data_IF_261347528375
#
_entry.id   IF_261347528375
#
_cell.length_a   1.000
_cell.length_b   1.000
_cell.length_c   1.000
_cell.angle_alpha   90.00
_cell.angle_beta   90.00
_cell.angle_gamma   90.00
#
_symmetry.space_group_name_H-M   'P 1'
#
loop_
_entity.id
_entity.type
_entity.pdbx_description
1 polymer ?
#
# COMPACT_ATOMS: atom_id res chain seq x y z
N UNK A 1 20.85 28.13 -13.98
CA UNK A 1 20.43 27.31 -12.83
C UNK A 1 18.87 27.29 -12.61
N UNK A 2 18.38 25.88 -12.67
CA UNK A 2 18.29 24.91 -11.35
C UNK A 2 17.18 23.78 -12.72
N UNK A 3 17.86 22.68 -12.86
CA UNK A 3 17.06 21.42 -13.10
C UNK A 3 16.23 21.72 -12.02
N UNK A 4 14.40 21.32 -12.01
CA UNK A 4 13.48 21.25 -11.24
C UNK A 4 13.71 20.05 -10.27
N UNK A 5 13.75 20.06 -9.05
CA UNK A 5 14.47 19.04 -8.16
C UNK A 5 13.11 18.23 -8.35
N UNK A 6 13.58 17.06 -8.94
CA UNK A 6 12.54 15.79 -7.81
C UNK A 6 11.18 15.81 -7.56
N UNK A 7 10.00 15.01 -8.86
CA UNK A 7 9.39 14.61 -8.68
C UNK A 7 9.05 14.75 -7.27
N UNK A 8 8.50 15.14 -6.31
CA UNK A 8 8.29 14.33 -4.97
C UNK A 8 7.28 13.25 -5.21
N UNK A 9 7.05 12.11 -4.86
CA UNK A 9 6.53 11.09 -5.06
C UNK A 9 5.04 11.81 -3.86
N UNK A 10 4.42 12.48 -3.88
CA UNK A 10 3.18 12.78 -3.32
C UNK A 10 2.02 11.30 -3.16
N UNK A 11 2.38 11.02 -1.91
CA UNK A 11 1.24 9.82 -1.99
C UNK A 11 0.20 10.59 -2.11
N UNK A 12 -0.70 9.94 -2.53
CA UNK A 12 -1.87 10.80 -2.70
C UNK A 12 -3.00 10.46 -1.51
N UNK A 13 -3.58 11.46 -0.82
CA UNK A 13 -4.33 11.59 0.37
C UNK A 13 -5.72 10.43 -0.01
N UNK A 14 -5.55 9.39 1.24
CA UNK A 14 -6.97 8.63 0.97
C UNK A 14 -6.47 7.37 -0.20
N UNK A 15 -5.43 6.79 -0.03
CA UNK A 15 -4.49 6.31 -0.87
C UNK A 15 -3.89 5.39 -0.03
N UNK A 16 -4.77 4.15 -0.26
CA UNK A 16 -4.21 2.90 0.85
C UNK A 16 -3.24 2.34 -0.18
N UNK A 17 -1.89 1.86 0.54
CA UNK A 17 -0.61 1.18 0.02
C UNK A 17 -0.25 0.08 0.65
N UNK A 18 0.12 -1.02 -0.19
CA UNK A 18 0.97 -1.94 0.33
C UNK A 18 1.70 -2.49 -0.83
N UNK A 19 2.80 -3.34 0.29
CA UNK A 19 3.64 -4.00 -0.63
C UNK A 19 3.59 -5.65 -0.43
N UNK A 20 4.13 -5.94 -1.80
CA UNK A 20 4.21 -7.20 -1.88
C UNK A 20 5.67 -7.55 -2.44
N UNK A 21 6.08 -8.50 -2.01
CA UNK A 21 7.76 -9.23 -2.07
C UNK A 21 7.83 -10.43 -3.09
N UNK A 22 7.40 -10.15 -4.32
CA UNK A 22 7.51 -11.24 -5.48
C UNK A 22 8.67 -11.51 -5.31
N UNK A 23 9.29 -13.02 -5.08
CA UNK A 23 10.55 -13.26 -5.18
C UNK A 23 11.91 -12.61 -4.52
N UNK A 24 13.16 -12.85 -5.14
CA UNK A 24 14.70 -12.68 -4.57
C UNK A 24 15.00 -11.02 -4.33
N UNK A 25 14.04 -9.60 -5.25
CA UNK A 25 14.51 -8.62 -5.46
C UNK A 25 13.25 -7.83 -5.90
N UNK A 26 12.41 -8.16 -6.17
CA UNK A 26 11.34 -7.41 -6.56
C UNK A 26 10.24 -6.97 -5.43
N UNK A 27 9.94 -5.99 -4.77
CA UNK A 27 9.16 -5.10 -4.13
C UNK A 27 8.06 -4.16 -4.85
N UNK A 28 7.07 -4.60 -5.18
CA UNK A 28 5.92 -4.22 -5.72
C UNK A 28 4.74 -3.35 -4.90
N UNK A 29 5.04 -1.87 -4.76
CA UNK A 29 4.17 -0.83 -3.87
C UNK A 29 3.18 -0.91 -4.82
N UNK A 30 2.12 -1.43 -3.87
CA UNK A 30 0.75 -1.41 -4.83
C UNK A 30 0.29 -0.14 -4.35
N UNK A 31 -0.58 0.69 -4.87
CA UNK A 31 -1.53 1.47 -4.64
C UNK A 31 -3.00 1.49 -5.19
N UNK A 32 -3.88 1.91 -4.19
CA UNK A 32 -5.34 1.58 -4.49
C UNK A 32 -5.95 3.10 -3.36
N UNK A 33 -7.20 3.46 -4.52
CA UNK A 33 -8.00 4.55 -4.02
C UNK A 33 -9.32 3.77 -3.62
N UNK A 34 -9.71 2.81 -3.60
CA UNK A 34 -10.81 2.28 -2.99
C UNK A 34 -9.96 0.86 -1.68
N UNK A 35 -10.63 1.34 -0.27
CA UNK A 35 -10.63 0.26 0.32
C UNK A 35 -10.61 -1.35 0.13
N UNK A 36 -11.90 -1.52 -0.39
CA UNK A 36 -12.04 -2.75 -0.96
C UNK A 36 -11.30 -3.52 -1.90
N UNK A 37 -11.04 -2.93 -3.14
CA UNK A 37 -10.14 -3.03 -3.56
C UNK A 37 -8.75 -3.36 -3.12
N UNK A 38 -8.43 -2.40 -2.47
CA UNK A 38 -7.31 -2.64 -1.49
C UNK A 38 -6.90 -3.71 -0.71
N UNK A 39 -7.73 -4.19 0.06
CA UNK A 39 -8.36 -5.39 0.97
C UNK A 39 -8.34 -6.36 0.12
N UNK A 40 -9.19 -6.69 -0.86
CA UNK A 40 -8.95 -7.59 -1.82
C UNK A 40 -7.96 -8.12 -2.55
N UNK A 41 -7.31 -7.70 -2.62
CA UNK A 41 -6.11 -7.75 -3.42
C UNK A 41 -5.02 -7.98 -2.37
N UNK A 42 -5.21 -7.29 -1.45
CA UNK A 42 -3.90 -7.71 -0.56
C UNK A 42 -4.69 -9.23 0.04
N UNK A 43 -5.68 -9.73 0.27
CA UNK A 43 -5.97 -11.52 0.25
C UNK A 43 -5.86 -12.14 -0.30
N UNK A 44 -6.22 -11.47 -1.58
CA UNK A 44 -5.56 -12.53 -2.78
C UNK A 44 -4.01 -12.67 -2.53
N UNK A 45 -3.22 -11.49 -2.40
CA UNK A 45 -1.68 -11.73 -2.07
C UNK A 45 -1.42 -12.77 -0.99
N UNK A 46 -2.08 -12.24 0.15
CA UNK A 46 -1.96 -13.43 1.72
C UNK A 46 -1.83 -14.55 1.53
N UNK A 47 -3.20 -15.11 0.41
CA UNK A 47 -3.59 -16.54 0.38
C UNK A 47 -2.59 -16.90 -0.69
N UNK A 48 -1.79 -15.88 -1.54
CA UNK A 48 -1.27 -17.01 -2.30
C UNK A 48 0.96 -16.63 -1.64
N UNK A 49 1.03 -15.67 -1.18
CA UNK A 49 2.64 -15.84 -0.58
C UNK A 49 2.06 -14.21 1.07
N UNK A 50 1.60 -15.27 1.84
CA UNK A 50 1.20 -14.82 3.17
C UNK A 50 2.95 -14.21 4.15
N UNK A 51 3.93 -14.32 3.67
CA UNK A 51 5.27 -14.17 4.44
C UNK A 51 5.73 -13.01 3.31
N UNK A 52 5.12 -12.92 2.60
CA UNK A 52 5.56 -11.78 1.86
C UNK A 52 4.92 -10.12 0.97
N UNK A 53 3.93 -10.42 1.90
CA UNK A 53 3.03 -8.87 2.01
C UNK A 53 2.99 -8.41 3.20
N UNK A 54 3.30 -7.05 2.71
CA UNK A 54 3.57 -5.88 4.22
C UNK A 54 2.07 -4.79 3.68
N UNK A 55 1.25 -4.77 4.91
CA UNK A 55 0.64 -3.50 4.34
C UNK A 55 1.04 -2.02 5.35
N UNK A 56 0.92 -1.48 4.30
CA UNK A 56 1.56 0.01 4.88
C UNK A 56 0.17 0.78 5.22
N UNK A 57 -0.69 0.98 4.88
CA UNK A 57 -1.90 1.18 4.90
C UNK A 57 -1.99 2.59 4.43
N UNK A 58 -3.59 3.24 4.68
CA UNK A 58 -3.72 4.96 4.11
C UNK A 58 -2.63 6.06 4.33
N UNK A 59 -2.40 6.72 3.13
CA UNK A 59 -1.46 7.74 2.98
C UNK A 59 -2.77 9.13 4.01
N UNK A 60 -2.84 9.42 4.71
CA UNK A 60 -3.41 10.84 5.23
C UNK A 60 -2.59 12.71 4.25
N UNK A 61 -1.72 12.32 3.74
CA UNK A 61 -0.68 13.46 3.63
C UNK A 61 -0.25 13.33 4.32
N UNK A 62 0.34 13.12 5.29
CA UNK A 62 1.54 13.13 6.29
C UNK A 62 2.11 12.48 6.69
N UNK A 63 1.19 11.13 7.30
CA UNK A 63 1.74 10.05 7.97
C UNK A 63 0.81 8.42 7.12
N UNK A 64 1.20 7.57 7.15
CA UNK A 64 0.51 6.01 7.17
C UNK A 64 -0.62 5.93 8.41
N UNK A 65 -2.14 5.77 8.23
CA UNK A 65 -2.61 5.27 8.82
C UNK A 65 -3.51 4.41 8.79
N UNK A 66 -4.27 3.25 9.41
CA UNK A 66 -4.68 1.88 8.58
C UNK A 66 -3.65 1.20 8.12
N UNK A 67 -2.63 1.48 9.16
CA UNK A 67 -1.40 -0.08 8.93
C UNK A 67 -1.77 -1.00 9.30
N UNK A 68 -3.23 -1.54 10.09
CA UNK A 68 -3.35 -2.81 10.78
C UNK A 68 -4.76 -3.21 9.60
N UNK A 69 -3.85 -3.64 9.12
CA UNK A 69 -4.84 -4.72 8.04
C UNK A 69 -6.24 -5.70 8.40
N UNK A 70 -6.25 -5.90 9.91
CA UNK A 70 -7.26 -6.70 10.45
C UNK A 70 -8.49 -5.84 10.54
N UNK A 71 -7.56 -4.69 10.98
CA UNK A 71 -9.63 -3.55 11.49
C UNK A 71 -9.72 -2.65 10.11
N UNK A 72 -8.83 -2.96 8.89
CA UNK A 72 -9.30 -2.60 7.38
C UNK A 72 -10.54 -3.55 6.86
N UNK A 73 -9.73 -4.74 7.43
CA UNK A 73 -10.88 -5.90 6.76
C UNK A 73 -12.23 -6.19 7.48
N UNK A 74 -11.92 -5.85 8.32
CA UNK A 74 -13.51 -6.18 9.83
C UNK A 74 -14.54 -5.12 9.59
N UNK A 75 -14.22 -4.32 9.11
CA UNK A 75 -15.00 -2.98 8.38
C UNK A 75 -15.51 -2.86 7.03
N UNK A 76 -15.47 -3.71 5.84
CA UNK A 76 -15.88 -3.54 4.82
C UNK A 76 -16.65 -4.92 4.05
#
# INVERSE_FOLDING_TARGET
>A
MARPRTKKFEFGKGIYYFNIKKGYNNNITIKRIEKKKAVDAYRQYLKTQPENCDWLGVWDGKKFQEDNFEKVAESV
#
